data_IF_481990411626
#
_entry.id   IF_481990411626
#
_cell.length_a   1.000
_cell.length_b   1.000
_cell.length_c   1.000
_cell.angle_alpha   90.00
_cell.angle_beta   90.00
_cell.angle_gamma   90.00
#
_symmetry.space_group_name_H-M   'P 1'
#
loop_
_entity.id
_entity.type
_entity.pdbx_description
1 polymer ?
#
# COMPACT_ATOMS: atom_id res chain seq x y z
N UNK A 1 -4.33 4.12 9.92
CA UNK A 1 -4.55 3.32 8.47
C UNK A 1 -3.76 3.85 7.40
N UNK A 2 -3.44 3.63 6.46
CA UNK A 2 -2.59 4.61 5.09
C UNK A 2 -3.87 3.75 3.87
N UNK A 3 -3.87 4.65 2.97
CA UNK A 3 -4.59 4.49 1.68
C UNK A 3 -3.66 4.33 0.62
N UNK A 4 -4.10 3.68 -0.39
CA UNK A 4 -2.85 3.73 -1.98
C UNK A 4 -4.63 4.29 -3.05
N UNK A 5 -4.35 5.17 -3.71
CA UNK A 5 -5.19 5.23 -5.27
C UNK A 5 -4.46 4.73 -6.13
N UNK A 6 -5.10 3.65 -6.99
CA UNK A 6 -4.76 3.06 -7.78
C UNK A 6 -5.77 2.71 -8.83
N UNK A 7 -5.60 3.20 -10.51
CA UNK A 7 -7.13 2.99 -11.32
C UNK A 7 -6.69 1.19 -11.49
N UNK A 8 -5.62 0.74 -11.63
CA UNK A 8 -5.00 -0.15 -11.59
C UNK A 8 -4.45 -1.50 -11.05
N UNK A 9 -4.07 -2.77 -11.47
CA UNK A 9 -3.05 -3.40 -10.69
C UNK A 9 -3.35 -3.54 -9.28
N UNK A 10 -4.92 -3.40 -8.64
CA UNK A 10 -5.14 -3.49 -7.38
C UNK A 10 -4.80 -4.87 -6.48
N UNK A 11 -5.32 -5.60 -7.63
CA UNK A 11 -5.02 -6.99 -6.54
C UNK A 11 -3.54 -7.46 -6.34
N UNK A 12 -2.98 -6.91 -7.50
CA UNK A 12 -1.27 -6.95 -7.17
C UNK A 12 -0.65 -5.86 -5.91
N UNK A 13 -1.55 -5.02 -6.01
CA UNK A 13 -1.13 -4.19 -4.65
C UNK A 13 -1.27 -4.98 -3.56
N UNK A 14 -2.74 -5.73 -3.49
CA UNK A 14 -3.25 -6.21 -2.26
C UNK A 14 -2.41 -7.24 -1.84
N UNK A 15 -1.77 -7.84 -2.68
CA UNK A 15 -1.11 -9.17 -2.66
C UNK A 15 0.38 -8.73 -2.11
N UNK A 16 0.55 -7.73 -2.59
CA UNK A 16 2.45 -7.54 -2.17
C UNK A 16 2.22 -7.20 -0.89
N UNK A 17 1.09 -6.00 -0.44
CA UNK A 17 1.20 -5.49 0.82
C UNK A 17 0.71 -6.64 1.81
N UNK A 18 -0.36 -7.40 1.61
CA UNK A 18 -0.42 -8.56 2.48
C UNK A 18 0.51 -9.17 2.88
N UNK A 19 1.51 -10.00 1.92
CA UNK A 19 2.20 -11.07 2.23
C UNK A 19 3.78 -9.95 2.86
N UNK A 20 3.40 -8.52 3.08
CA UNK A 20 4.37 -8.12 3.29
C UNK A 20 4.93 -8.07 5.12
N UNK A 21 6.00 -8.51 5.93
CA UNK A 21 6.02 -8.95 6.97
C UNK A 21 7.55 -8.73 7.12
N UNK A 22 7.99 -7.98 7.34
CA UNK A 22 9.20 -7.17 7.84
C UNK A 22 9.48 -6.04 9.08
N UNK A 23 10.44 -6.26 9.65
CA UNK A 23 11.08 -5.19 10.70
C UNK A 23 9.86 -4.87 11.69
N UNK A 24 8.85 -5.83 11.95
CA UNK A 24 7.52 -5.83 12.60
C UNK A 24 7.16 -4.82 11.99
N UNK A 25 7.21 -4.25 10.84
CA UNK A 25 5.70 -3.98 10.15
C UNK A 25 4.86 -4.83 8.89
N UNK A 26 3.64 -4.37 9.01
CA UNK A 26 2.90 -5.68 8.34
C UNK A 26 1.43 -4.42 7.53
N UNK A 27 1.19 -4.75 6.56
CA UNK A 27 -0.35 -4.23 6.43
C UNK A 27 -0.93 -5.75 6.25
N UNK A 28 -2.64 -5.01 6.26
CA UNK A 28 -3.99 -5.79 5.81
C UNK A 28 -4.89 -4.91 5.27
N UNK A 29 -5.00 -5.20 3.97
CA UNK A 29 -6.44 -4.83 3.82
C UNK A 29 -7.74 -4.74 4.51
N UNK A 30 -8.41 -3.64 4.39
CA UNK A 30 -9.03 -3.13 5.33
C UNK A 30 -10.65 -2.78 4.43
N UNK A 31 -10.38 -1.94 3.68
CA UNK A 31 -11.56 -2.23 2.01
C UNK A 31 -10.91 -1.65 1.41
N UNK A 32 -11.64 -1.85 0.42
CA UNK A 32 -12.11 -1.61 -0.90
C UNK A 32 -12.89 -0.63 -2.07
N UNK A 33 -12.75 0.27 -1.97
CA UNK A 33 -13.83 1.13 -2.64
C UNK A 33 -13.57 1.98 -3.63
N UNK A 34 -13.48 1.49 -5.16
CA UNK A 34 -13.31 2.11 -6.14
C UNK A 34 -11.84 1.75 -6.22
N UNK A 35 -11.07 3.68 -7.02
CA UNK A 35 -9.26 3.04 -7.05
C UNK A 35 -9.07 3.27 -5.66
N UNK A 36 -9.58 3.11 -4.58
CA UNK A 36 -9.12 3.70 -3.33
C UNK A 36 -9.19 2.39 -2.41
N UNK A 37 -7.87 2.43 -1.98
CA UNK A 37 -7.31 0.62 -1.23
C UNK A 37 -6.92 1.06 0.56
N UNK A 38 -7.81 1.17 1.20
CA UNK A 38 -7.62 1.18 2.69
C UNK A 38 -7.10 -0.10 3.28
N UNK A 39 -5.71 0.17 3.62
CA UNK A 39 -4.97 -0.82 4.65
C UNK A 39 -4.76 -0.39 6.22
N UNK A 40 -4.51 -1.68 7.22
CA UNK A 40 -4.38 -1.11 8.30
C UNK A 40 -2.94 -2.07 8.28
N UNK A 41 -1.93 -1.11 9.44
CA UNK A 41 -0.62 -1.14 9.35
C UNK A 41 -0.08 -1.61 10.88
N UNK A 42 0.70 -2.30 11.16
CA UNK A 42 1.56 -2.06 12.86
C UNK A 42 2.14 -0.93 12.70
N UNK A 43 2.75 -0.40 11.91
CA UNK A 43 4.09 1.23 11.81
C UNK A 43 3.14 1.87 12.82
N UNK A 44 4.01 2.30 13.81
CA UNK A 44 3.46 3.77 14.70
C UNK A 44 3.35 4.90 13.53
N UNK A 45 4.23 5.18 12.59
CA UNK A 45 4.69 6.34 12.20
C UNK A 45 4.30 6.17 10.66
N UNK A 46 2.09 6.57 10.77
CA UNK A 46 1.81 6.46 9.41
C UNK A 46 2.68 6.60 7.98
N UNK A 47 2.84 8.15 7.84
CA UNK A 47 4.07 8.83 7.22
C UNK A 47 4.71 7.71 6.45
N UNK A 48 5.44 7.17 7.20
CA UNK A 48 6.77 6.45 7.33
C UNK A 48 6.08 5.37 6.01
N UNK A 49 4.96 4.53 7.06
CA UNK A 49 4.36 3.14 6.32
C UNK A 49 3.96 3.17 4.80
N UNK A 50 3.26 4.89 4.85
CA UNK A 50 3.00 4.99 3.29
C UNK A 50 3.98 5.01 2.48
N UNK A 51 4.86 5.82 2.84
CA UNK A 51 6.28 5.57 1.71
C UNK A 51 6.68 4.12 1.25
N UNK A 52 6.65 3.83 2.56
CA UNK A 52 7.27 2.12 2.60
C UNK A 52 6.38 1.26 1.64
N UNK A 53 5.00 1.47 1.43
CA UNK A 53 4.15 0.91 0.83
C UNK A 53 4.58 1.42 -0.82
N UNK A 54 4.70 2.25 -1.18
CA UNK A 54 4.75 3.08 -1.90
C UNK A 54 6.30 2.53 -2.86
N UNK A 55 7.32 2.56 -2.13
CA UNK A 55 8.39 1.95 -2.81
C UNK A 55 8.34 0.50 -2.94
N UNK A 56 7.78 -0.04 -2.38
CA UNK A 56 7.38 -1.48 -2.23
C UNK A 56 6.83 -1.64 -3.53
N UNK A 57 5.70 -0.76 -4.11
CA UNK A 57 5.19 -1.01 -5.39
C UNK A 57 6.31 -0.58 -6.53
N UNK A 58 6.71 0.29 -6.18
CA UNK A 58 7.74 0.98 -7.37
C UNK A 58 8.90 0.15 -7.69
N UNK A 59 9.23 -0.57 -6.63
CA UNK A 59 9.97 -1.40 -6.84
C UNK A 59 9.85 -3.16 -7.88
N UNK A 60 9.12 -3.33 -7.75
CA UNK A 60 8.01 -4.42 -8.26
C UNK A 60 7.97 -3.85 -10.31
N UNK A 61 8.55 -4.54 -11.25
CA UNK A 61 8.56 -4.34 -12.51
C UNK A 61 7.14 -3.59 -13.17
N UNK A 62 6.06 -4.18 -12.46
CA UNK A 62 4.50 -3.50 -12.75
C UNK A 62 4.08 -2.70 -12.02
N UNK A 63 4.90 -2.20 -10.94
CA UNK A 63 4.76 -0.97 -9.89
C UNK A 63 5.82 0.38 -10.56
N UNK A 64 6.76 0.28 -11.36
CA UNK A 64 7.18 1.17 -11.92
C UNK A 64 7.08 1.99 -12.80
N UNK A 65 5.87 1.47 -13.81
CA UNK A 65 5.15 2.30 -14.72
C UNK A 65 3.45 2.64 -13.93
N UNK A 66 3.07 2.30 -13.00
CA UNK A 66 2.16 2.65 -12.06
C UNK A 66 2.13 3.42 -11.59
N UNK A 67 0.70 4.31 -12.05
CA UNK A 67 0.46 6.11 -12.22
C UNK A 67 -0.50 5.43 -10.26
N UNK A 68 -0.24 5.81 -9.51
CA UNK A 68 -0.65 5.28 -8.10
C UNK A 68 -0.31 7.07 -7.14
N UNK A 69 -1.09 7.09 -6.39
CA UNK A 69 -1.04 7.84 -4.59
C UNK A 69 -1.30 7.10 -3.80
N UNK A 70 -0.08 7.77 -2.57
CA UNK A 70 -0.40 6.88 -1.54
C UNK A 70 -0.02 7.69 -0.16
N UNK A 71 -1.01 7.52 1.09
CA UNK A 71 -0.79 8.39 1.66
C UNK A 71 -1.34 7.83 2.99
N UNK A 72 -1.50 9.36 4.23
CA UNK A 72 -2.18 8.98 5.44
C UNK A 72 -3.46 8.56 5.30
N UNK A 73 -4.45 7.62 6.08
CA UNK A 73 -5.84 7.20 5.76
C UNK A 73 -6.49 7.83 7.05
N UNK A 74 -7.10 8.94 7.30
CA UNK A 74 -7.86 9.59 8.59
C UNK A 74 -9.03 9.35 8.61
#
# INVERSE_FOLDING_TARGET
MIFLNAPISQDKIIDLLNNYDENGISFKLKSKNGMKLVFDTTAEDLDAAAKLAKSLIKAQSWGMVLYFQAGVEK
#
